data_IF_322282548152
#
_entry.id   IF_322282548152
#
_cell.length_a   1.000
_cell.length_b   1.000
_cell.length_c   1.000
_cell.angle_alpha   90.00
_cell.angle_beta   90.00
_cell.angle_gamma   90.00
#
_symmetry.space_group_name_H-M   'P 1'
#
loop_
_entity.id
_entity.type
_entity.pdbx_description
1 polymer ?
#
# COMPACT_ATOMS: atom_id res chain seq x y z
N UNK A 1 9.80 31.19 8.86
CA UNK A 1 9.36 29.79 8.08
C UNK A 1 8.86 29.91 7.22
N UNK A 2 9.42 29.18 6.08
CA UNK A 2 9.26 29.88 4.08
C UNK A 2 8.16 29.23 4.04
N UNK A 3 7.07 29.57 3.29
CA UNK A 3 5.93 28.80 2.67
C UNK A 3 5.98 27.83 2.00
N UNK A 4 7.00 27.32 1.56
CA UNK A 4 7.42 26.23 1.20
C UNK A 4 7.59 24.53 2.09
N UNK A 5 8.25 25.44 3.45
CA UNK A 5 8.06 23.81 4.22
C UNK A 5 7.00 23.84 4.89
N UNK A 6 5.43 24.55 4.57
CA UNK A 6 3.98 24.45 4.84
C UNK A 6 3.72 23.44 3.78
N UNK A 7 4.33 23.58 2.56
CA UNK A 7 3.58 23.16 1.74
C UNK A 7 3.85 21.99 1.51
N UNK A 8 5.15 21.45 1.50
CA UNK A 8 5.70 20.00 1.70
C UNK A 8 5.21 19.39 3.34
N UNK A 9 5.08 19.58 4.26
CA UNK A 9 4.15 19.34 5.42
C UNK A 9 2.87 18.31 5.25
N UNK A 10 1.51 19.87 4.18
CA UNK A 10 0.74 19.37 3.87
C UNK A 10 0.54 18.39 2.95
N UNK A 11 1.70 18.53 1.94
CA UNK A 11 1.34 17.00 0.60
C UNK A 11 1.82 15.97 1.47
N UNK A 12 2.52 15.70 2.62
CA UNK A 12 2.31 14.65 3.17
C UNK A 12 1.17 14.15 4.13
N UNK A 13 0.48 14.82 4.77
CA UNK A 13 -0.16 15.17 5.41
C UNK A 13 -1.32 14.60 4.34
N UNK A 14 -1.57 15.23 3.23
CA UNK A 14 -2.46 14.95 2.16
C UNK A 14 -2.61 13.56 1.52
N UNK A 15 -1.39 13.09 1.42
CA UNK A 15 -0.87 11.63 1.36
C UNK A 15 -1.33 10.50 2.30
N UNK A 16 -1.24 11.07 3.47
CA UNK A 16 -1.77 10.29 4.69
C UNK A 16 -3.29 9.78 4.69
N UNK A 17 -3.51 11.47 4.60
CA UNK A 17 -5.63 11.56 4.72
C UNK A 17 -6.46 10.52 3.25
N UNK A 18 -5.23 10.49 2.48
CA UNK A 18 -5.91 10.30 1.03
C UNK A 18 -6.17 8.84 0.59
N UNK A 19 -4.77 7.88 1.47
CA UNK A 19 -4.61 6.71 1.74
C UNK A 19 -5.76 6.23 3.18
N UNK A 20 -5.86 6.60 4.07
CA UNK A 20 -7.01 6.67 5.16
C UNK A 20 -8.17 6.53 4.62
N UNK A 21 -8.74 7.65 3.55
CA UNK A 21 -9.85 7.07 2.83
C UNK A 21 -10.21 6.73 2.18
N UNK A 22 -9.37 6.16 1.16
CA UNK A 22 -8.61 4.63 0.20
C UNK A 22 -9.89 4.04 1.43
N UNK A 23 -8.48 3.16 2.46
CA UNK A 23 -8.85 1.97 3.14
C UNK A 23 -10.42 1.64 3.81
N UNK A 24 -10.56 3.51 4.52
CA UNK A 24 -11.69 3.52 5.40
C UNK A 24 -12.82 2.75 4.09
N UNK A 25 -13.04 3.56 2.92
CA UNK A 25 -14.03 3.41 1.72
C UNK A 25 -14.08 2.01 1.47
N UNK A 26 -12.80 1.28 1.10
CA UNK A 26 -12.60 -0.15 0.99
C UNK A 26 -13.24 -1.12 2.56
N UNK A 27 -13.33 -0.62 3.24
CA UNK A 27 -13.55 -1.48 4.60
C UNK A 27 -15.32 -1.26 4.70
N UNK A 28 -15.47 0.16 4.36
CA UNK A 28 -17.21 0.27 4.44
C UNK A 28 -18.04 -0.52 3.52
N UNK A 29 -17.40 -0.44 1.76
CA UNK A 29 -17.77 -1.35 1.02
C UNK A 29 -17.65 -2.88 1.04
N UNK A 30 -16.53 -3.25 1.66
CA UNK A 30 -16.58 -4.70 1.96
C UNK A 30 -17.23 -5.43 3.64
N UNK A 31 -17.67 -4.15 4.21
CA UNK A 31 -18.52 -4.61 5.74
C UNK A 31 -20.20 -4.42 5.46
N UNK A 32 -20.33 -4.09 4.18
CA UNK A 32 -22.03 -3.90 4.18
C UNK A 32 -22.92 -5.23 4.18
N UNK A 33 -22.39 -6.16 4.69
CA UNK A 33 -23.18 -7.26 4.57
C UNK A 33 -23.46 -8.26 6.08
N UNK A 34 -23.93 -7.69 6.94
CA UNK A 34 -23.82 -8.97 8.31
C UNK A 34 -24.92 -7.69 9.12
N UNK A 35 -25.62 -7.94 8.99
CA UNK A 35 -27.07 -7.29 10.19
C UNK A 35 -28.43 -7.84 9.57
N UNK A 36 -29.00 -9.24 9.82
CA UNK A 36 -30.25 -9.77 10.40
C UNK A 36 -30.34 -10.44 11.77
N UNK A 37 -30.53 -9.79 12.52
CA UNK A 37 -30.87 -10.16 13.89
C UNK A 37 -32.25 -10.89 14.16
N UNK A 38 -32.15 -12.44 14.55
CA UNK A 38 -33.45 -13.03 14.61
C UNK A 38 -32.88 -14.00 15.42
N UNK A 39 -33.55 -13.71 16.70
CA UNK A 39 -33.72 -14.86 17.96
C UNK A 39 -33.95 -15.67 17.69
N UNK A 40 -33.52 -17.19 17.10
CA UNK A 40 -34.39 -18.36 17.90
C UNK A 40 -32.78 -19.48 18.05
N UNK A 41 -33.20 -20.42 19.00
CA UNK A 41 -32.81 -21.89 19.88
C UNK A 41 -32.41 -22.90 18.71
N UNK A 42 -31.18 -23.45 18.29
CA UNK A 42 -30.90 -24.68 18.32
C UNK A 42 -29.49 -24.92 17.95
N UNK A 43 -28.94 -25.86 18.78
CA UNK A 43 -27.95 -26.67 18.42
C UNK A 43 -26.46 -26.58 18.38
N UNK A 44 -25.38 -26.89 18.61
CA UNK A 44 -24.39 -26.44 19.08
C UNK A 44 -23.05 -27.00 17.27
N UNK A 45 -24.08 -28.03 16.46
CA UNK A 45 -23.51 -27.63 14.85
C UNK A 45 -23.39 -26.13 14.30
N UNK A 46 -23.98 -25.21 14.40
CA UNK A 46 -24.18 -24.06 13.91
C UNK A 46 -22.97 -23.21 14.73
N UNK A 47 -22.55 -23.35 15.50
CA UNK A 47 -21.24 -22.37 16.13
C UNK A 47 -20.58 -22.62 14.71
N UNK A 48 -20.03 -23.98 14.86
CA UNK A 48 -19.01 -24.81 13.60
C UNK A 48 -18.98 -23.82 12.25
N UNK A 49 -19.84 -23.83 12.16
CA UNK A 49 -20.46 -23.29 10.83
C UNK A 49 -20.56 -21.72 10.79
N UNK A 50 -21.08 -21.01 11.69
CA UNK A 50 -20.64 -19.13 11.86
C UNK A 50 -19.37 -18.67 11.97
N UNK A 51 -18.65 -19.84 12.96
CA UNK A 51 -17.40 -19.44 12.87
C UNK A 51 -16.11 -19.93 11.52
N UNK A 52 -16.71 -20.87 10.98
CA UNK A 52 -16.16 -20.63 9.52
C UNK A 52 -16.33 -19.93 8.59
N UNK A 53 -18.10 -19.78 9.11
CA UNK A 53 -18.29 -18.31 7.46
C UNK A 53 -17.52 -17.11 8.06
N UNK A 54 -17.80 -16.60 9.33
CA UNK A 54 -17.09 -15.32 10.08
C UNK A 54 -15.76 -15.52 9.49
N UNK A 55 -14.90 -16.36 9.76
CA UNK A 55 -13.60 -16.67 8.99
C UNK A 55 -13.13 -16.52 7.75
N UNK A 56 -14.25 -16.92 7.03
CA UNK A 56 -14.53 -17.20 5.23
C UNK A 56 -14.50 -15.41 4.97
N UNK A 57 -15.41 -14.93 5.95
CA UNK A 57 -15.87 -13.63 5.45
C UNK A 57 -14.78 -12.06 5.60
N UNK A 58 -13.88 -12.48 7.02
CA UNK A 58 -12.46 -11.77 7.28
C UNK A 58 -11.43 -11.76 6.27
N UNK A 59 -11.35 -13.51 5.94
CA UNK A 59 -10.43 -13.75 5.20
C UNK A 59 -10.63 -13.24 3.61
N UNK A 60 -12.16 -13.64 2.97
CA UNK A 60 -12.14 -11.99 1.87
C UNK A 60 -12.38 -10.55 1.85
N UNK A 61 -12.55 -10.42 3.26
CA UNK A 61 -12.55 -8.57 3.53
C UNK A 61 -11.06 -8.19 3.29
N UNK A 62 -9.88 -9.64 4.17
CA UNK A 62 -8.44 -9.18 3.95
C UNK A 62 -8.01 -8.89 2.39
N UNK A 63 -8.77 -9.86 1.32
CA UNK A 63 -8.22 -10.01 0.08
C UNK A 63 -8.69 -8.91 -0.54
N UNK A 64 -9.97 -7.74 -0.31
CA UNK A 64 -10.01 -6.76 -1.21
C UNK A 64 -9.50 -5.49 -0.41
N UNK A 65 -9.24 -5.53 0.91
CA UNK A 65 -8.95 -4.49 1.49
C UNK A 65 -7.16 -4.66 0.71
N UNK A 66 -6.22 -5.41 0.57
CA UNK A 66 -5.33 -6.09 -0.08
C UNK A 66 -5.11 -5.28 -1.68
N UNK A 67 -6.03 -5.67 -2.06
CA UNK A 67 -5.68 -4.97 -3.91
C UNK A 67 -6.23 -3.86 -3.66
N UNK A 68 -7.05 -3.06 -3.19
CA UNK A 68 -6.82 -1.45 -2.68
C UNK A 68 -6.08 -0.86 -2.48
N UNK A 69 -4.98 -1.44 -1.56
CA UNK A 69 -3.88 -1.24 -0.65
C UNK A 69 -2.29 -0.76 -1.59
N UNK A 70 -2.93 -2.38 -2.51
CA UNK A 70 -2.05 -2.05 -4.20
C UNK A 70 -2.09 -1.23 -4.78
N UNK A 71 -3.22 -1.21 -5.23
CA UNK A 71 -3.73 -0.26 -6.58
C UNK A 71 -3.22 1.07 -6.15
N UNK A 72 -3.49 1.26 -4.71
CA UNK A 72 -3.15 2.87 -4.25
C UNK A 72 -1.27 3.10 -3.65
N UNK A 73 -0.77 1.58 -3.77
CA UNK A 73 0.53 2.10 -4.09
C UNK A 73 1.25 2.07 -4.79
N UNK A 74 0.85 0.86 -6.09
CA UNK A 74 1.36 1.28 -7.22
C UNK A 74 0.84 2.50 -7.90
N UNK A 75 0.16 3.22 -7.49
CA UNK A 75 -0.47 4.55 -7.80
C UNK A 75 0.90 5.31 -7.35
N UNK A 76 1.08 5.48 -6.41
CA UNK A 76 2.11 6.49 -5.26
C UNK A 76 3.42 5.99 -6.46
N UNK A 77 3.87 4.62 -6.87
CA UNK A 77 4.91 4.45 -7.95
C UNK A 77 4.97 4.68 -8.48
N UNK A 78 3.80 5.00 -9.74
CA UNK A 78 3.09 5.43 -11.22
C UNK A 78 3.94 7.07 -10.59
N UNK A 79 3.79 7.81 -9.91
CA UNK A 79 4.16 8.91 -9.86
C UNK A 79 5.53 9.42 -9.12
N UNK A 80 5.92 8.43 -8.81
CA UNK A 80 7.70 8.49 -8.40
C UNK A 80 8.10 8.47 -9.75
N UNK A 81 7.88 7.22 -10.20
CA UNK A 81 8.59 7.07 -11.80
C UNK A 81 8.43 8.17 -12.80
N UNK A 82 7.00 8.99 -12.60
CA UNK A 82 6.40 10.11 -13.58
C UNK A 82 7.85 11.29 -13.09
N UNK A 83 7.65 11.92 -11.34
CA UNK A 83 8.59 12.81 -11.02
C UNK A 83 10.04 12.69 -11.65
N UNK A 84 10.60 11.56 -11.42
CA UNK A 84 11.83 10.90 -11.22
C UNK A 84 12.39 11.48 -12.99
N UNK A 85 11.35 10.85 -14.04
CA UNK A 85 11.89 10.73 -15.57
C UNK A 85 11.77 12.36 -15.88
N UNK A 86 10.88 13.38 -15.04
CA UNK A 86 10.59 14.90 -14.96
C UNK A 86 12.00 15.68 -14.37
N UNK A 87 12.87 15.10 -13.07
CA UNK A 87 13.70 15.44 -13.04
C UNK A 87 14.74 15.23 -13.88
N UNK A 88 14.87 13.74 -13.92
CA UNK A 88 15.90 13.79 -15.62
C UNK A 88 16.52 12.25 -15.90
N UNK A 89 16.64 11.66 -17.07
CA UNK A 89 16.94 10.27 -17.66
C UNK A 89 17.36 9.44 -16.36
N UNK A 90 18.35 9.65 -16.13
CA UNK A 90 19.21 9.16 -15.14
C UNK A 90 18.70 8.55 -13.96
N UNK A 91 17.68 9.49 -13.37
CA UNK A 91 17.37 9.76 -12.10
C UNK A 91 15.96 8.75 -12.32
N UNK A 92 15.23 9.07 -13.17
CA UNK A 92 14.20 7.75 -13.90
C UNK A 92 14.27 6.78 -13.80
N UNK A 93 15.31 6.32 -14.14
CA UNK A 93 16.01 4.88 -14.74
C UNK A 93 16.23 3.89 -13.63
N UNK A 94 17.07 5.03 -12.51
CA UNK A 94 17.45 4.16 -11.47
C UNK A 94 16.35 4.14 -10.59
N UNK A 95 14.91 4.94 -10.45
CA UNK A 95 14.19 4.96 -9.68
C UNK A 95 12.74 3.90 -10.34
N UNK A 96 12.94 3.68 -11.83
CA UNK A 96 12.06 2.61 -12.25
C UNK A 96 12.89 1.49 -11.19
N UNK A 97 13.86 1.12 -11.78
CA UNK A 97 14.63 -0.19 -11.71
C UNK A 97 14.48 -0.29 -9.47
N UNK A 98 14.90 0.59 -9.08
CA UNK A 98 14.39 0.73 -7.73
C UNK A 98 12.79 0.12 -7.29
N UNK A 99 11.93 0.83 -8.03
CA UNK A 99 10.61 0.05 -7.62
C UNK A 99 10.13 -1.10 -7.98
N UNK A 100 10.95 -1.53 -9.46
CA UNK A 100 10.96 -2.85 -9.77
C UNK A 100 11.51 -3.94 -9.08
N UNK A 101 12.32 -3.83 -8.21
CA UNK A 101 13.18 -4.50 -7.21
C UNK A 101 12.25 -5.16 -6.00
N UNK A 102 11.49 -3.57 -5.64
CA UNK A 102 10.71 -4.35 -3.93
C UNK A 102 9.33 -4.61 -4.90
N UNK A 103 8.48 -4.27 -5.71
CA UNK A 103 7.48 -4.56 -6.06
C UNK A 103 7.30 -6.35 -6.20
N UNK A 104 8.71 -6.79 -7.15
CA UNK A 104 8.71 -8.14 -6.85
C UNK A 104 8.36 -9.15 -6.02
N UNK A 105 8.87 -8.65 -4.71
CA UNK A 105 8.40 -9.61 -3.33
C UNK A 105 7.24 -9.04 -2.93
N UNK A 106 6.92 -7.95 -3.27
CA UNK A 106 5.75 -7.26 -2.75
C UNK A 106 4.35 -7.99 -2.91
N UNK A 107 4.21 -8.19 -4.77
CA UNK A 107 3.45 -8.86 -5.71
C UNK A 107 2.93 -10.05 -5.26
N UNK A 108 4.54 -10.96 -4.99
CA UNK A 108 4.23 -12.37 -4.42
C UNK A 108 3.80 -12.56 -3.51
N UNK A 109 3.74 -11.72 -2.17
CA UNK A 109 3.01 -11.37 -1.07
C UNK A 109 1.93 -11.58 -1.58
N UNK A 110 0.97 -10.09 -2.04
CA UNK A 110 -0.31 -10.13 -2.12
C UNK A 110 -1.09 -11.29 -2.84
N UNK A 111 -0.05 -11.40 -4.32
CA UNK A 111 -0.61 -12.90 -4.47
C UNK A 111 -0.96 -14.12 -3.81
N UNK A 112 -0.08 -14.24 -2.45
CA UNK A 112 -0.50 -15.72 -1.62
C UNK A 112 -1.83 -15.18 -0.67
N UNK A 113 -1.52 -13.37 -0.20
CA UNK A 113 -3.22 -13.22 0.70
C UNK A 113 -4.40 -13.44 -0.31
N UNK A 114 -4.29 -13.02 -1.79
CA UNK A 114 -5.24 -12.86 -2.81
C UNK A 114 -5.95 -14.78 -3.02
N UNK A 115 -4.53 -16.17 -2.45
CA UNK A 115 -4.96 -17.01 -2.72
C UNK A 115 -5.81 -17.91 -1.44
N UNK A 116 -5.21 -17.17 -0.70
CA UNK A 116 -5.65 -17.76 0.77
C UNK A 116 -7.07 -16.89 0.84
N UNK A 117 -7.44 -15.93 0.31
CA UNK A 117 -8.57 -15.28 0.24
C UNK A 117 -9.81 -16.05 -0.25
N UNK A 118 -8.98 -16.71 -1.10
CA UNK A 118 -10.00 -17.97 -1.77
C UNK A 118 -10.40 -17.66 -3.31
N UNK A 119 -9.27 -16.47 -3.78
CA UNK A 119 -9.31 -16.82 -5.22
C UNK A 119 -8.12 -17.57 -5.89
N UNK A 120 -8.66 -18.24 -7.37
CA UNK A 120 -7.94 -18.81 -7.93
C UNK A 120 -6.53 -18.38 -8.57
N UNK A 121 -5.81 -18.91 -8.61
CA UNK A 121 -4.47 -18.88 -9.01
C UNK A 121 -4.41 -17.71 -10.03
N UNK A 122 -5.19 -18.18 -11.53
CA UNK A 122 -5.38 -17.54 -12.49
C UNK A 122 -6.25 -16.04 -11.95
N UNK A 123 -7.36 -16.05 -10.86
CA UNK A 123 -7.73 -14.86 -10.74
C UNK A 123 -7.01 -13.60 -9.91
N UNK A 124 -6.41 -14.24 -8.82
CA UNK A 124 -5.62 -13.74 -8.09
C UNK A 124 -4.25 -12.96 -9.18
N UNK A 125 -4.02 -13.32 -9.80
CA UNK A 125 -2.78 -13.06 -10.89
C UNK A 125 -3.78 -11.78 -12.06
N UNK A 126 -4.76 -11.99 -12.38
CA UNK A 126 -5.57 -10.98 -12.69
C UNK A 126 -5.81 -9.93 -12.14
N UNK A 127 -6.24 -10.02 -10.80
CA UNK A 127 -6.76 -8.86 -10.01
C UNK A 127 -5.16 -8.05 -9.75
N UNK A 128 -4.25 -8.63 -9.22
CA UNK A 128 -2.73 -7.94 -9.20
C UNK A 128 -2.45 -6.98 -10.26
N UNK A 129 -2.57 -7.89 -11.53
CA UNK A 129 -2.44 -6.77 -13.07
C UNK A 129 -3.51 -6.26 -13.29
N UNK A 130 -4.72 -5.84 -12.49
CA UNK A 130 -5.62 -4.97 -12.26
C UNK A 130 -4.99 -3.49 -11.53
N UNK A 131 -4.15 -4.43 -10.34
CA UNK A 131 -3.67 -2.81 -9.49
C UNK A 131 -2.46 -2.01 -10.11
N UNK A 132 -1.96 -2.55 -11.33
CA UNK A 132 -0.57 -2.01 -12.53
C UNK A 132 -1.39 -0.73 -12.73
N UNK A 133 -2.42 -1.01 -13.52
CA UNK A 133 -3.27 0.71 -13.73
C UNK A 133 -3.17 1.76 -12.79
N UNK A 134 -2.71 1.30 -11.77
CA UNK A 134 -2.83 2.10 -10.72
C UNK A 134 -1.72 2.72 -10.95
N UNK A 135 -0.57 1.96 -11.38
CA UNK A 135 1.02 2.96 -11.61
C UNK A 135 1.00 3.37 -12.95
N UNK A 136 0.80 2.72 -13.94
CA UNK A 136 0.28 3.58 -15.09
C UNK A 136 -0.39 5.15 -14.83
N UNK A 137 -1.82 5.27 -14.46
CA UNK A 137 -2.25 6.03 -14.04
C UNK A 137 -1.52 7.10 -13.07
N UNK A 138 -0.69 6.79 -12.06
CA UNK A 138 0.13 7.74 -11.57
C UNK A 138 1.12 8.35 -12.36
N UNK A 139 1.76 7.42 -13.08
CA UNK A 139 2.44 8.29 -13.82
C UNK A 139 2.37 9.08 -14.74
N UNK A 140 0.91 9.01 -15.46
CA UNK A 140 0.27 9.64 -16.92
C UNK A 140 -0.11 11.28 -15.88
N UNK A 141 -0.42 10.77 -14.84
CA UNK A 141 -0.62 12.38 -14.06
C UNK A 141 -0.06 13.23 -13.21
N UNK A 142 1.63 12.42 -12.89
CA UNK A 142 2.88 13.06 -12.81
C UNK A 142 3.34 13.58 -14.00
N UNK A 143 3.47 13.42 -15.17
CA UNK A 143 3.82 13.83 -16.60
C UNK A 143 2.93 14.79 -16.73
N UNK A 144 1.40 14.79 -16.37
CA UNK A 144 0.32 15.55 -16.96
C UNK A 144 0.46 17.20 -16.21
N UNK A 145 0.80 17.31 -14.90
CA UNK A 145 0.98 18.04 -13.84
C UNK A 145 2.27 18.96 -13.95
N UNK A 146 3.29 18.17 -14.73
CA UNK A 146 4.76 19.22 -14.80
C UNK A 146 4.15 20.18 -15.64
N UNK A 147 3.02 19.97 -16.72
CA UNK A 147 3.12 21.52 -17.54
C UNK A 147 2.01 22.75 -16.53
N UNK A 148 1.63 22.25 -15.51
CA UNK A 148 0.92 23.25 -14.12
C UNK A 148 1.93 24.33 -14.01
N UNK A 149 3.04 24.26 -13.47
CA UNK A 149 4.05 25.10 -13.17
C UNK A 149 5.07 24.48 -12.09
N UNK A 150 5.99 25.54 -12.65
CA UNK A 150 7.78 25.35 -11.94
C UNK A 150 7.37 24.57 -10.67
N UNK A 151 7.87 23.35 -10.33
CA UNK A 151 7.99 22.55 -8.85
C UNK A 151 6.71 21.80 -8.29
N UNK A 152 5.74 21.84 -8.89
CA UNK A 152 4.68 20.70 -8.18
C UNK A 152 5.16 19.37 -7.84
N UNK A 153 6.40 19.16 -9.31
CA UNK A 153 6.68 17.46 -8.38
C UNK A 153 7.26 17.01 -7.52
N UNK A 154 8.34 18.60 -7.06
CA UNK A 154 8.84 18.54 -5.44
C UNK A 154 8.12 19.06 -4.94
N UNK A 155 7.37 19.60 -4.79
CA UNK A 155 6.45 20.46 -3.91
C UNK A 155 4.87 19.65 -3.03
N UNK A 156 4.66 19.25 -4.10
CA UNK A 156 3.21 18.57 -4.04
C UNK A 156 3.12 16.80 -4.30
N UNK A 157 3.68 16.16 -5.17
CA UNK A 157 3.65 14.88 -5.68
C UNK A 157 4.85 14.16 -4.57
N UNK A 158 5.83 14.56 -4.14
CA UNK A 158 7.08 14.08 -3.34
C UNK A 158 6.54 14.15 -2.43
N UNK A 159 6.28 14.79 -1.57
CA UNK A 159 5.73 14.60 -0.33
C UNK A 159 4.74 14.40 -0.35
N UNK A 160 3.18 14.20 -1.12
CA UNK A 160 1.81 13.59 -1.55
C UNK A 160 2.34 12.02 -1.03
N UNK A 161 3.52 11.25 -2.07
CA UNK A 161 3.84 10.00 -2.00
C UNK A 161 4.79 9.51 -0.54
N UNK A 162 4.85 10.68 -0.38
CA UNK A 162 5.82 9.72 0.89
C UNK A 162 4.95 10.24 1.92
N UNK A 163 3.61 10.71 1.94
CA UNK A 163 3.22 10.62 2.94
C UNK A 163 2.31 9.40 2.72
N UNK A 164 1.70 8.56 2.01
CA UNK A 164 1.49 7.72 1.21
C UNK A 164 2.20 6.62 1.83
N UNK A 165 3.58 6.53 1.68
CA UNK A 165 4.23 5.00 1.80
C UNK A 165 4.24 5.04 3.71
N UNK A 166 4.47 6.27 4.29
CA UNK A 166 4.71 5.92 5.81
C UNK A 166 3.26 5.67 5.70
N UNK A 167 1.91 5.75 5.68
CA UNK A 167 0.85 5.26 5.98
C UNK A 167 0.54 3.62 5.65
N UNK A 168 1.28 3.18 4.73
CA UNK A 168 0.95 2.22 4.59
C UNK A 168 2.46 1.35 5.69
N UNK A 169 3.38 1.66 5.69
CA UNK A 169 4.57 1.32 6.26
C UNK A 169 3.79 1.06 7.95
N UNK A 170 2.99 2.23 8.35
CA UNK A 170 2.66 2.46 9.55
C UNK A 170 0.94 1.84 9.73
N UNK A 171 0.03 1.07 9.15
CA UNK A 171 -0.78 0.33 8.69
C UNK A 171 -0.97 -0.74 8.61
N UNK A 172 0.03 -1.08 7.62
CA UNK A 172 0.11 -2.41 7.39
C UNK A 172 1.72 -3.33 7.83
N UNK A 173 2.66 -2.75 7.03
CA UNK A 173 4.13 -3.38 7.48
C UNK A 173 4.38 -3.56 9.48
N UNK A 174 4.36 -2.61 9.83
CA UNK A 174 4.78 -2.42 11.17
C UNK A 174 3.99 -2.93 11.86
N UNK A 175 2.28 -3.44 12.18
CA UNK A 175 1.00 -4.09 12.64
C UNK A 175 1.94 -5.65 12.48
N UNK A 176 1.93 -5.89 11.09
CA UNK A 176 2.56 -7.30 11.02
C UNK A 176 4.12 -7.90 11.62
N UNK A 177 4.93 -6.57 11.23
CA UNK A 177 6.13 -7.36 11.99
C UNK A 177 6.47 -6.69 13.31
N UNK A 178 5.02 -6.25 14.13
CA UNK A 178 4.64 -6.79 15.60
C UNK A 178 4.11 -7.89 15.98
N UNK A 179 3.59 -8.13 15.26
CA UNK A 179 2.86 -9.56 14.87
C UNK A 179 3.79 -10.66 15.08
N UNK A 180 3.74 -11.69 16.10
CA UNK A 180 4.57 -12.44 16.26
C UNK A 180 6.26 -12.91 16.71
N UNK A 181 6.27 -11.74 17.00
CA UNK A 181 7.53 -10.84 17.23
C UNK A 181 7.83 -11.42 19.11
N UNK A 182 7.78 -12.57 19.17
CA UNK A 182 7.57 -12.79 20.78
C UNK A 182 9.09 -12.78 21.32
N UNK A 183 9.90 -12.94 20.62
CA UNK A 183 11.47 -13.39 20.86
C UNK A 183 12.67 -11.92 20.94
N UNK A 184 13.00 -11.63 22.08
CA UNK A 184 14.24 -10.54 21.58
C UNK A 184 14.93 -10.25 20.68
N UNK A 185 15.38 -11.60 20.30
CA UNK A 185 16.49 -11.26 19.69
C UNK A 185 15.88 -11.26 17.66
N UNK A 186 14.44 -11.68 17.77
CA UNK A 186 13.82 -11.37 16.36
C UNK A 186 13.48 -10.05 16.58
N UNK A 187 13.17 -9.36 17.41
CA UNK A 187 12.76 -7.74 17.40
C UNK A 187 14.15 -6.93 16.83
N UNK A 188 15.35 -8.10 17.32
CA UNK A 188 16.71 -7.32 17.09
C UNK A 188 16.77 -6.99 15.49
N UNK A 189 16.86 -8.42 15.26
CA UNK A 189 16.70 -8.38 13.63
C UNK A 189 16.21 -7.67 12.72
N UNK A 190 14.38 -7.46 13.07
CA UNK A 190 13.86 -6.78 12.48
C UNK A 190 14.34 -4.81 12.51
N UNK A 191 14.63 -4.69 13.72
CA UNK A 191 15.03 -3.28 13.78
C UNK A 191 16.46 -3.27 12.88
N UNK A 192 17.40 -3.79 12.76
CA UNK A 192 18.76 -4.26 12.15
C UNK A 192 18.29 -4.43 10.57
N UNK A 193 17.05 -4.90 9.96
CA UNK A 193 16.69 -5.54 8.97
C UNK A 193 15.95 -3.23 8.25
N UNK A 194 15.76 -3.30 9.36
CA UNK A 194 14.82 -1.76 8.69
C UNK A 194 16.20 -0.83 8.61
N UNK A 195 16.57 -0.61 9.93
CA UNK A 195 18.07 0.09 9.77
C UNK A 195 19.12 0.04 8.62
N UNK A 196 18.90 -1.02 7.99
CA UNK A 196 19.99 -1.70 6.67
C UNK A 196 19.03 -1.04 5.40
N UNK A 197 17.66 -1.50 5.26
CA UNK A 197 16.68 -0.57 4.46
C UNK A 197 16.77 0.73 4.23
N UNK A 198 16.75 1.70 5.38
CA UNK A 198 17.08 3.28 5.44
C UNK A 198 18.19 3.43 4.77
N UNK A 199 19.56 3.04 5.49
CA UNK A 199 20.97 3.19 4.85
C UNK A 199 20.86 2.69 3.45
N UNK A 200 20.71 1.64 3.11
CA UNK A 200 20.26 1.31 0.94
C UNK A 200 19.68 2.82 0.76
N UNK A 201 18.32 2.76 1.10
CA UNK A 201 17.90 4.36 0.67
C UNK A 201 18.61 5.70 0.45
N UNK A 202 19.31 5.81 1.97
CA UNK A 202 20.03 7.30 1.89
C UNK A 202 21.35 6.91 0.96
N UNK A 203 22.37 5.52 0.46
CA UNK A 203 23.46 5.56 -0.32
C UNK A 203 22.03 5.75 -2.05
N UNK A 204 21.53 5.21 -2.30
CA UNK A 204 20.65 5.72 -3.00
C UNK A 204 20.45 7.03 -3.65
N UNK A 205 19.85 7.73 -2.59
CA UNK A 205 19.85 9.23 -2.76
C UNK A 205 21.03 10.23 -2.73
N UNK A 206 22.04 9.43 -2.24
CA UNK A 206 23.34 10.43 -3.06
C UNK A 206 23.63 10.44 -4.22
N UNK A 207 23.26 8.93 -4.96
CA UNK A 207 23.35 8.90 -6.49
C UNK A 207 22.77 9.33 -7.18
#
# INVERSE_FOLDING_TARGET
>A
HEPHDMTVGLGVLGGIITFLVVEKTVRLFSGGHGHSHGPDKKRSDDKNKKSNKNKKEEIKIAGYLNLAADFTHNFTDGLAIGASYIAGQNIGLITTITILLHEIPHEIGDFAILVQSGCSRRKAMMLQLLTAFGAISGTVISIYLQGSGDGVVSNVILPFTAGGFIYIATVSVIPELLEGSTKFSQSIKEILALLAGVYMMVIIAQY
#
